data_IF_742135911668
#
_entry.id   IF_742135911668
#
_cell.length_a   1.000
_cell.length_b   1.000
_cell.length_c   1.000
_cell.angle_alpha   90.00
_cell.angle_beta   90.00
_cell.angle_gamma   90.00
#
_symmetry.space_group_name_H-M   'P 1'
#
loop_
_entity.id
_entity.type
_entity.pdbx_description
1 polymer ?
#
# COMPACT_ATOMS: atom_id res chain seq x y z
N UNK A 1 9.09 8.33 -19.43
CA UNK A 1 8.43 8.32 -18.52
C UNK A 1 8.78 8.09 -17.16
N UNK A 2 9.35 8.83 -16.20
CA UNK A 2 9.74 8.20 -14.97
C UNK A 2 9.26 6.86 -14.53
N UNK A 3 9.63 5.79 -14.17
CA UNK A 3 9.27 4.59 -13.96
C UNK A 3 8.30 4.89 -12.42
N UNK A 4 9.13 5.77 -11.79
CA UNK A 4 7.69 6.17 -10.26
C UNK A 4 6.46 6.85 -10.82
N UNK A 5 5.85 7.33 -11.85
CA UNK A 5 5.25 7.93 -12.03
C UNK A 5 4.78 6.92 -12.74
N UNK A 6 4.68 6.04 -13.62
CA UNK A 6 4.14 4.97 -14.71
C UNK A 6 3.48 4.04 -13.45
N UNK A 7 4.36 3.71 -12.13
CA UNK A 7 3.54 2.70 -11.46
C UNK A 7 2.79 3.91 -10.27
N UNK A 8 2.63 4.35 -10.12
CA UNK A 8 2.09 5.85 -9.40
C UNK A 8 0.14 5.69 -10.27
N UNK A 9 0.15 5.73 -11.50
CA UNK A 9 -0.42 5.54 -12.61
C UNK A 9 -1.67 4.56 -12.45
N UNK A 10 -0.76 3.34 -12.65
CA UNK A 10 -1.21 1.91 -12.52
C UNK A 10 -1.87 1.71 -11.09
N UNK A 11 -1.18 1.97 -10.03
CA UNK A 11 -2.14 1.78 -8.94
C UNK A 11 -3.46 3.01 -8.84
N UNK A 12 -3.37 4.08 -9.34
CA UNK A 12 -4.82 5.14 -9.63
C UNK A 12 -5.67 4.18 -10.31
N UNK A 13 -5.55 4.18 -11.50
CA UNK A 13 -6.40 3.19 -12.74
C UNK A 13 -6.69 1.49 -12.38
N UNK A 14 -6.27 0.92 -11.28
CA UNK A 14 -6.12 -0.26 -10.58
C UNK A 14 -7.07 -0.11 -9.00
N UNK A 15 -7.24 1.24 -8.47
CA UNK A 15 -8.16 1.87 -7.84
C UNK A 15 -9.48 2.01 -7.98
N UNK A 16 -9.18 3.26 -9.37
CA UNK A 16 -10.63 3.17 -9.70
C UNK A 16 -11.12 2.50 -10.21
N UNK A 17 -10.55 1.42 -11.19
CA UNK A 17 -11.19 0.02 -11.93
C UNK A 17 -12.05 -0.41 -11.09
N UNK A 18 -11.14 -0.96 -9.98
CA UNK A 18 -12.05 -1.35 -8.73
C UNK A 18 -12.98 -1.08 -7.95
N UNK A 19 -13.30 0.32 -7.87
CA UNK A 19 -13.97 0.91 -7.53
C UNK A 19 -15.13 0.91 -8.30
N UNK A 20 -15.25 1.66 -9.40
CA UNK A 20 -16.64 1.16 -10.43
C UNK A 20 -16.59 0.06 -10.69
N UNK A 21 -15.95 -1.05 -10.65
CA UNK A 21 -16.31 -2.23 -11.17
C UNK A 21 -17.20 -2.78 -9.84
N UNK A 22 -17.38 -2.05 -8.38
CA UNK A 22 -17.80 -2.37 -7.19
C UNK A 22 -17.28 -4.08 -6.79
N UNK A 23 -15.93 -4.41 -7.12
CA UNK A 23 -15.16 -5.55 -6.87
C UNK A 23 -14.37 -5.07 -5.53
N UNK A 24 -13.66 -4.15 -5.78
CA UNK A 24 -12.97 -3.41 -4.08
C UNK A 24 -13.98 -2.66 -3.10
N UNK A 25 -14.14 -2.60 -1.88
CA UNK A 25 -14.55 -2.22 -1.24
C UNK A 25 -13.71 -0.45 -1.07
N UNK A 26 -14.13 0.52 -0.78
CA UNK A 26 -13.28 1.73 -0.61
C UNK A 26 -12.54 2.34 -0.12
N UNK A 27 -12.29 1.33 0.71
CA UNK A 27 -10.98 1.35 1.60
C UNK A 27 -9.91 0.63 0.99
N UNK A 28 -10.18 -0.20 0.17
CA UNK A 28 -9.14 -0.86 -0.49
C UNK A 28 -8.94 -0.04 -2.05
N UNK A 29 -10.13 0.99 -1.97
CA UNK A 29 -9.53 1.58 -3.23
C UNK A 29 -8.47 2.83 -3.01
N UNK A 30 -9.19 3.14 -1.71
CA UNK A 30 -8.19 4.56 -1.34
C UNK A 30 -6.79 4.06 -0.76
N UNK A 31 -6.25 2.51 -0.92
CA UNK A 31 -5.41 2.14 -0.34
C UNK A 31 -4.51 2.17 -1.73
N UNK A 32 -4.87 1.56 -2.51
CA UNK A 32 -4.76 2.19 -3.78
C UNK A 32 -4.25 3.20 -4.42
N UNK A 33 -4.94 4.17 -4.18
CA UNK A 33 -4.96 5.45 -4.34
C UNK A 33 -3.77 6.35 -3.84
N UNK A 34 -3.66 5.55 -2.06
CA UNK A 34 -2.63 6.19 -1.29
C UNK A 34 -1.11 6.14 -1.91
N UNK A 35 -1.09 4.54 -2.55
CA UNK A 35 -0.15 4.16 -2.96
C UNK A 35 0.57 5.38 -4.41
N UNK A 36 -0.70 5.38 -5.40
CA UNK A 36 -0.47 6.26 -6.83
C UNK A 36 -0.02 7.42 -6.40
N UNK A 37 -0.97 8.30 -5.01
CA UNK A 37 -0.18 9.52 -4.39
C UNK A 37 0.83 9.39 -4.21
N UNK A 38 1.72 8.44 -3.32
CA UNK A 38 2.75 8.59 -3.15
C UNK A 38 3.68 8.80 -3.87
N UNK A 39 3.51 7.86 -4.80
CA UNK A 39 4.57 7.99 -6.10
C UNK A 39 4.40 8.98 -6.82
N UNK A 40 3.81 9.87 -6.77
CA UNK A 40 3.31 10.97 -7.48
C UNK A 40 3.79 12.08 -6.63
N UNK A 41 3.86 12.02 -4.98
CA UNK A 41 4.91 12.69 -4.06
C UNK A 41 6.22 12.55 -4.71
N UNK A 42 6.80 11.67 -4.76
CA UNK A 42 7.99 11.48 -5.04
C UNK A 42 8.79 11.77 -6.30
N UNK A 43 7.79 11.72 -7.63
CA UNK A 43 8.30 12.22 -8.53
C UNK A 43 8.01 13.73 -8.90
N UNK A 44 7.06 14.50 -7.64
CA UNK A 44 7.42 16.03 -7.60
C UNK A 44 8.57 16.35 -6.43
N UNK A 45 8.89 15.64 -5.83
CA UNK A 45 9.82 15.79 -4.87
C UNK A 45 11.30 15.68 -5.31
N UNK A 46 11.46 14.89 -6.50
CA UNK A 46 12.63 14.60 -7.70
C UNK A 46 12.69 15.73 -8.66
N UNK A 47 11.22 16.39 -8.62
CA UNK A 47 11.56 17.65 -10.05
C UNK A 47 11.36 18.37 -9.19
N UNK A 48 11.88 18.54 -7.95
CA UNK A 48 11.85 20.01 -7.05
C UNK A 48 10.47 20.98 -6.95
N UNK A 49 9.29 20.10 -7.30
CA UNK A 49 8.27 20.90 -7.23
C UNK A 49 7.64 20.69 -5.62
N UNK A 50 8.11 21.58 -4.69
CA UNK A 50 7.79 21.73 -3.36
C UNK A 50 5.93 21.93 -3.08
N UNK A 51 5.24 22.61 -3.50
CA UNK A 51 4.13 22.81 -3.46
C UNK A 51 3.29 21.38 -3.84
N UNK A 52 3.57 20.71 -4.86
CA UNK A 52 2.94 19.13 -5.96
C UNK A 52 3.36 18.17 -4.64
N UNK A 53 4.77 17.98 -4.56
CA UNK A 53 4.57 17.92 -3.26
C UNK A 53 4.61 17.67 -1.84
N UNK A 54 4.15 18.65 -1.46
CA UNK A 54 3.39 18.90 -0.30
C UNK A 54 2.17 18.72 -0.25
N UNK A 55 1.06 18.66 -1.23
CA UNK A 55 -0.32 18.40 -1.46
C UNK A 55 -0.04 17.04 -1.62
N UNK A 56 0.70 16.34 -2.17
CA UNK A 56 0.67 14.88 -3.00
C UNK A 56 1.46 14.29 -1.33
N UNK A 57 1.35 14.56 -0.72
CA UNK A 57 1.90 13.86 0.86
C UNK A 57 0.63 14.01 1.77
N UNK A 58 0.06 15.41 1.79
CA UNK A 58 -1.13 15.59 2.49
C UNK A 58 -2.49 14.65 2.19
N UNK A 59 -2.67 13.91 0.43
CA UNK A 59 -3.56 13.72 -0.15
C UNK A 59 -3.09 11.85 0.46
N UNK A 60 -1.67 11.65 -0.06
CA UNK A 60 -1.53 10.31 0.43
C UNK A 60 -1.99 9.68 1.78
N UNK A 61 -1.30 10.74 2.96
CA UNK A 61 -2.02 10.97 4.54
C UNK A 61 -2.89 10.54 4.94
N UNK A 62 -4.39 11.81 3.99
CA UNK A 62 -5.37 11.45 3.98
C UNK A 62 -5.96 9.96 3.53
N UNK A 63 -5.83 9.61 2.35
CA UNK A 63 -6.01 8.19 1.70
C UNK A 63 -5.73 7.34 2.26
N UNK A 64 -4.54 7.25 3.22
CA UNK A 64 -3.54 6.47 3.96
C UNK A 64 -4.76 5.51 5.34
N UNK A 65 -5.04 7.06 6.23
CA UNK A 65 -6.32 6.88 7.03
C UNK A 65 -7.25 6.66 6.80
N UNK A 66 -7.90 6.76 5.90
CA UNK A 66 -9.41 6.04 5.58
C UNK A 66 -8.86 5.08 4.95
N UNK A 67 -8.06 4.28 4.57
CA UNK A 67 -7.44 2.84 4.21
C UNK A 67 -8.03 2.64 5.49
N UNK A 68 -6.89 3.11 6.36
CA UNK A 68 -6.16 2.20 7.78
C UNK A 68 -8.07 2.53 9.05
N UNK A 69 -8.62 3.26 8.58
CA UNK A 69 -9.41 3.32 9.35
C UNK A 69 -11.18 2.43 8.89
N UNK A 70 -11.13 2.16 7.73
CA UNK A 70 -11.92 1.60 6.92
C UNK A 70 -11.76 0.11 7.16
N UNK A 71 -10.55 0.00 7.25
CA UNK A 71 -10.41 -2.29 7.86
C UNK A 71 -9.27 -2.08 7.29
N UNK A 72 -8.27 -1.55 6.50
CA UNK A 72 -7.07 -1.91 6.07
C UNK A 72 -5.87 -2.73 6.90
N UNK A 73 -6.08 -1.57 7.78
CA UNK A 73 -5.14 -2.29 9.05
C UNK A 73 -5.85 -3.58 9.86
N UNK A 74 -6.91 -3.95 10.09
CA UNK A 74 -7.40 -5.15 10.36
C UNK A 74 -7.44 -6.41 9.78
N UNK A 75 -7.80 -6.17 8.46
CA UNK A 75 -7.51 -6.88 7.33
C UNK A 75 -5.85 -7.23 7.40
N UNK A 76 -5.29 -6.70 6.76
CA UNK A 76 -3.68 -6.72 7.18
C UNK A 76 -3.63 -7.75 8.39
N UNK A 77 -3.89 -7.14 9.72
CA UNK A 77 -3.50 -7.88 11.35
C UNK A 77 -4.13 -9.26 11.06
N UNK A 78 -4.99 -9.53 10.23
CA UNK A 78 -5.58 -10.87 10.26
C UNK A 78 -4.75 -11.95 9.10
N UNK A 79 -4.14 -11.23 8.08
CA UNK A 79 -3.53 -11.84 7.39
C UNK A 79 -2.24 -12.16 7.28
N UNK A 80 -1.72 -11.32 7.93
CA UNK A 80 -0.49 -11.94 8.96
C UNK A 80 -0.75 -12.89 9.62
N UNK A 81 -1.60 -12.46 10.83
CA UNK A 81 -1.83 -13.52 12.08
C UNK A 81 -1.98 -15.11 11.21
N UNK A 82 -2.47 -15.06 9.29
CA UNK A 82 -2.89 -16.62 8.93
C UNK A 82 -1.74 -16.72 8.51
N UNK A 83 -0.46 -16.15 8.34
CA UNK A 83 0.75 -16.30 7.29
C UNK A 83 1.54 -16.99 8.52
N UNK A 84 1.69 -16.40 9.89
CA UNK A 84 2.59 -16.79 11.20
C UNK A 84 1.88 -18.67 10.96
N UNK A 85 0.49 -18.64 11.03
CA UNK A 85 -0.12 -19.59 11.76
C UNK A 85 0.75 -21.46 10.30
N UNK A 86 0.67 -20.67 8.88
CA UNK A 86 1.24 -21.45 7.89
C UNK A 86 2.84 -21.92 7.93
N UNK A 87 3.43 -20.65 8.55
CA UNK A 87 4.91 -21.30 8.73
C UNK A 87 4.92 -22.25 9.66
N UNK A 88 5.11 -23.39 9.59
CA UNK A 88 5.68 -24.22 10.88
C UNK A 88 7.04 -24.00 11.02
N UNK A 89 7.11 -23.50 12.39
CA UNK A 89 8.82 -23.41 12.83
C UNK A 89 9.05 -24.67 12.79
N UNK A 90 10.41 -24.87 12.09
CA UNK A 90 11.19 -26.23 11.81
C UNK A 90 12.37 -25.55 13.26
N UNK A 91 11.66 -26.72 13.75
CA UNK A 91 12.60 -27.18 15.00
C UNK A 91 13.90 -27.63 14.17
N UNK A 92 14.87 -26.48 14.21
CA UNK A 92 16.35 -26.77 14.34
C UNK A 92 16.88 -27.61 15.57
N UNK A 93 16.81 -29.19 15.26
CA UNK A 93 17.09 -30.12 16.12
C UNK A 93 18.82 -29.82 15.76
N UNK A 94 18.87 -29.13 17.50
CA UNK A 94 20.63 -29.04 17.23
C UNK A 94 21.61 -30.79 16.88
N UNK A 95 22.83 -30.82 16.46
CA UNK A 95 23.21 -32.08 15.95
C UNK A 95 23.44 -32.31 17.42
N UNK A 96 23.08 -33.65 17.89
CA UNK A 96 24.21 -33.96 19.02
C UNK A 96 25.05 -34.01 19.48
N UNK A 97 26.18 -33.64 20.31
CA UNK A 97 27.64 -34.02 19.99
C UNK A 97 27.82 -35.16 20.50
N UNK A 98 29.04 -35.53 19.59
CA UNK A 98 29.09 -37.01 19.50
C UNK A 98 30.54 -36.96 20.11
#
# INVERSE_FOLDING_TARGET
MDPVLASGFAFAMCGLAGFFSGRLATHRAAGLEALGTLCAAVGALRLGNLPLTGMSTALTLLLAWTWWKGGGGDDTRRSRRRLRRMFTPSRRTAPAPS
#
